data_IF_078457132121
#
_entry.id   IF_078457132121
#
_cell.length_a   1.000
_cell.length_b   1.000
_cell.length_c   1.000
_cell.angle_alpha   90.00
_cell.angle_beta   90.00
_cell.angle_gamma   90.00
#
_symmetry.space_group_name_H-M   'P 1'
#
loop_
_entity.id
_entity.type
_entity.pdbx_description
1 polymer ?
#
# COMPACT_ATOMS: atom_id res chain seq x y z
N UNK A 1 2.13 4.02 3.23
CA UNK A 1 1.19 4.77 3.62
C UNK A 1 1.99 5.79 4.58
N UNK A 2 3.22 4.92 5.58
CA UNK A 2 4.04 6.16 6.57
C UNK A 2 4.78 7.05 6.25
N UNK A 3 5.23 6.27 4.52
CA UNK A 3 6.36 7.26 3.77
C UNK A 3 5.77 8.89 3.45
N UNK A 4 4.74 8.86 3.76
CA UNK A 4 4.29 10.14 3.70
C UNK A 4 4.00 11.06 4.57
N UNK A 5 4.41 10.54 5.66
CA UNK A 5 4.37 11.20 6.83
C UNK A 5 5.87 12.27 7.21
N UNK A 6 5.29 13.70 6.77
CA UNK A 6 6.65 14.61 7.27
C UNK A 6 6.14 14.90 8.34
N UNK A 7 7.16 15.94 8.58
CA UNK A 7 8.18 16.74 9.69
C UNK A 7 6.50 17.44 10.43
N UNK A 8 6.17 17.91 10.12
CA UNK A 8 4.54 18.81 10.34
C UNK A 8 3.73 17.72 11.00
N UNK A 9 3.72 16.72 10.48
CA UNK A 9 2.64 15.33 10.53
C UNK A 9 3.13 14.69 12.17
N UNK A 10 4.24 14.52 12.17
CA UNK A 10 4.72 14.35 13.64
C UNK A 10 4.49 15.71 14.67
N UNK A 11 5.08 16.43 14.28
CA UNK A 11 4.83 17.36 15.16
C UNK A 11 3.07 17.53 15.87
N UNK A 12 2.58 17.47 14.90
CA UNK A 12 1.22 17.75 15.44
C UNK A 12 0.64 16.28 15.81
N UNK A 13 0.93 15.04 15.88
CA UNK A 13 0.60 13.98 17.03
C UNK A 13 1.00 14.01 18.17
N UNK A 14 2.68 14.95 18.18
CA UNK A 14 3.42 15.26 19.47
C UNK A 14 2.44 16.36 20.52
N UNK A 15 2.02 17.47 19.75
CA UNK A 15 1.12 18.11 20.04
C UNK A 15 0.39 17.76 20.48
N UNK A 16 -0.55 16.89 19.84
CA UNK A 16 -1.91 16.20 20.03
C UNK A 16 -1.84 15.33 21.69
N UNK A 17 -0.39 14.48 21.84
CA UNK A 17 -0.50 13.81 22.73
C UNK A 17 -0.25 14.52 24.23
N UNK A 18 0.72 16.03 23.74
CA UNK A 18 0.49 16.90 24.89
C UNK A 18 -0.79 17.42 25.40
N UNK A 19 -1.43 17.62 24.71
CA UNK A 19 -2.78 17.89 24.48
C UNK A 19 -3.27 16.90 25.47
N UNK A 20 -3.79 16.07 25.17
CA UNK A 20 -4.62 14.60 25.66
C UNK A 20 -3.80 13.87 27.10
N UNK A 21 -2.40 13.61 27.06
CA UNK A 21 -1.87 13.23 28.31
C UNK A 21 -1.63 14.02 28.75
N UNK A 22 -0.94 15.88 28.68
CA UNK A 22 -0.37 16.71 29.51
C UNK A 22 1.01 16.77 29.54
N UNK A 23 1.57 17.73 29.26
CA UNK A 23 3.12 17.81 29.52
C UNK A 23 3.48 16.97 31.10
N UNK A 24 3.22 17.63 31.62
CA UNK A 24 3.44 17.00 33.07
C UNK A 24 3.65 15.67 33.16
N UNK A 25 2.56 14.72 32.37
CA UNK A 25 2.23 13.22 32.53
C UNK A 25 3.25 12.55 31.53
N UNK A 26 3.42 13.02 30.51
CA UNK A 26 4.31 12.24 29.46
C UNK A 26 5.71 12.26 29.89
N UNK A 27 6.17 12.27 30.60
CA UNK A 27 7.37 11.85 30.83
C UNK A 27 7.10 10.70 31.96
N UNK A 28 6.07 11.02 32.99
CA UNK A 28 6.31 9.45 33.47
C UNK A 28 5.29 8.31 33.18
N UNK A 29 4.55 9.09 31.80
CA UNK A 29 4.40 7.58 31.48
C UNK A 29 5.55 7.00 30.50
N UNK A 30 6.19 8.03 29.74
CA UNK A 30 7.45 7.15 29.24
C UNK A 30 9.05 6.39 30.09
N UNK A 31 8.74 6.65 31.52
CA UNK A 31 9.32 6.00 32.53
C UNK A 31 8.66 5.20 32.47
N UNK A 32 7.90 4.43 32.89
CA UNK A 32 6.75 3.48 33.09
C UNK A 32 6.96 2.85 31.97
N UNK A 33 6.48 3.03 30.82
CA UNK A 33 6.52 2.28 29.65
C UNK A 33 8.23 1.58 29.22
N UNK A 34 9.22 2.66 29.36
CA UNK A 34 10.56 2.06 29.49
C UNK A 34 10.91 1.08 30.84
N UNK A 35 10.45 1.40 31.78
CA UNK A 35 10.26 0.43 32.69
C UNK A 35 9.90 -1.16 32.30
N UNK A 36 8.83 -1.20 32.06
CA UNK A 36 7.94 -1.66 31.82
C UNK A 36 8.50 -3.03 30.84
N UNK A 37 9.38 -2.28 29.22
CA UNK A 37 9.99 -2.93 28.29
C UNK A 37 11.14 -3.34 28.75
N UNK A 38 11.81 -2.51 29.74
CA UNK A 38 13.02 -3.32 30.91
C UNK A 38 12.57 -4.50 31.28
N UNK A 39 11.87 -4.38 31.94
CA UNK A 39 10.97 -5.30 32.91
C UNK A 39 10.96 -6.96 31.99
N UNK A 40 10.18 -6.76 30.53
CA UNK A 40 9.73 -7.84 29.95
C UNK A 40 11.24 -8.03 29.45
N UNK A 41 11.68 -7.44 28.90
CA UNK A 41 13.07 -7.68 27.99
C UNK A 41 13.72 -9.01 29.18
N UNK A 42 14.09 -8.81 30.52
CA UNK A 42 14.49 -9.34 31.54
C UNK A 42 14.23 -10.35 32.00
N UNK A 43 12.77 -10.66 31.91
CA UNK A 43 11.80 -11.67 31.87
C UNK A 43 12.31 -12.63 31.17
N UNK A 44 12.17 -12.31 29.50
CA UNK A 44 12.33 -13.22 28.80
C UNK A 44 13.51 -14.10 28.44
N UNK A 45 14.73 -12.77 28.89
CA UNK A 45 16.20 -13.41 28.94
C UNK A 45 16.36 -14.30 30.15
N UNK A 46 15.74 -14.06 31.58
CA UNK A 46 16.05 -15.20 32.17
C UNK A 46 14.99 -16.49 31.94
N UNK A 47 13.91 -15.88 31.29
CA UNK A 47 13.13 -17.37 30.91
C UNK A 47 13.79 -18.34 29.82
N UNK A 48 14.24 -17.47 28.81
CA UNK A 48 15.20 -17.87 28.04
C UNK A 48 16.32 -19.07 28.52
N UNK A 49 16.81 -18.00 29.74
CA UNK A 49 18.42 -19.16 30.79
C UNK A 49 17.88 -20.31 31.03
N UNK A 50 16.38 -19.80 31.80
CA UNK A 50 16.04 -21.62 32.41
C UNK A 50 15.66 -22.48 31.43
N UNK A 51 14.59 -21.95 30.22
CA UNK A 51 14.02 -22.84 29.22
C UNK A 51 15.27 -23.62 28.70
N UNK A 52 16.44 -22.95 28.34
CA UNK A 52 17.83 -23.60 27.58
C UNK A 52 18.32 -24.35 28.33
N UNK A 53 18.18 -24.54 29.31
CA UNK A 53 18.32 -25.86 30.29
C UNK A 53 17.70 -27.09 30.34
N UNK A 54 16.40 -27.17 29.43
CA UNK A 54 15.31 -28.06 29.80
C UNK A 54 14.46 -28.25 28.36
N UNK A 55 14.38 -27.11 28.06
CA UNK A 55 13.57 -27.44 26.72
C UNK A 55 14.47 -27.10 25.20
N UNK A 56 15.93 -27.55 24.74
CA UNK A 56 16.78 -27.09 23.73
C UNK A 56 15.92 -27.92 22.67
N UNK A 57 14.69 -29.28 22.63
CA UNK A 57 13.99 -30.04 21.27
C UNK A 57 12.70 -29.13 20.69
N UNK A 58 12.33 -28.78 22.19
CA UNK A 58 11.02 -27.82 21.92
C UNK A 58 11.28 -26.76 21.72
N UNK A 59 11.85 -25.93 21.48
CA UNK A 59 12.32 -24.98 21.20
C UNK A 59 12.84 -24.75 19.97
N UNK A 60 13.48 -25.92 19.23
CA UNK A 60 13.95 -25.53 17.77
C UNK A 60 12.47 -26.09 16.78
N UNK A 61 11.35 -26.36 17.55
CA UNK A 61 9.89 -26.65 16.64
C UNK A 61 9.30 -25.11 16.59
N UNK A 62 10.02 -24.01 17.57
CA UNK A 62 9.17 -22.70 17.49
C UNK A 62 10.05 -22.04 16.70
N UNK A 63 11.74 -22.56 16.58
CA UNK A 63 11.90 -22.08 15.74
C UNK A 63 11.98 -21.65 14.16
N UNK A 64 11.56 -22.65 13.49
CA UNK A 64 11.19 -22.38 12.00
C UNK A 64 9.99 -21.17 12.01
N UNK A 65 9.15 -21.29 12.84
CA UNK A 65 8.53 -20.16 12.82
C UNK A 65 8.65 -18.56 13.22
N UNK A 66 9.84 -18.68 13.98
CA UNK A 66 10.02 -17.22 14.52
C UNK A 66 11.21 -17.38 13.42
N UNK A 67 11.67 -17.92 12.48
CA UNK A 67 12.50 -17.33 11.56
C UNK A 67 12.29 -17.22 10.40
N UNK A 68 10.76 -17.93 9.95
CA UNK A 68 10.03 -17.42 8.98
C UNK A 68 9.10 -15.90 9.00
N UNK A 69 8.90 -15.65 10.41
CA UNK A 69 8.52 -14.30 10.71
C UNK A 69 9.43 -13.39 10.76
N UNK A 70 10.84 -13.17 11.21
CA UNK A 70 11.89 -12.85 10.85
C UNK A 70 12.09 -13.00 9.30
N UNK A 71 12.01 -13.65 8.76
CA UNK A 71 12.34 -13.67 7.40
C UNK A 71 11.34 -12.73 6.53
N UNK A 72 10.10 -13.03 6.42
CA UNK A 72 9.04 -12.10 6.45
C UNK A 72 9.38 -10.57 6.81
N UNK A 73 9.51 -10.34 8.16
CA UNK A 73 10.26 -8.80 8.25
C UNK A 73 11.37 -8.26 7.95
N UNK A 74 12.65 -8.98 7.04
CA UNK A 74 13.79 -8.90 6.26
C UNK A 74 13.54 -8.33 5.08
N UNK A 75 12.66 -9.44 4.28
CA UNK A 75 11.92 -9.17 2.90
C UNK A 75 11.36 -7.53 3.08
N UNK A 76 10.41 -7.13 4.02
CA UNK A 76 9.35 -6.23 3.66
C UNK A 76 8.33 -6.47 3.32
N UNK A 77 7.17 -5.53 3.26
CA UNK A 77 5.69 -6.33 2.12
C UNK A 77 5.89 -6.08 1.23
N UNK A 78 6.72 -5.13 -0.02
CA UNK A 78 6.98 -5.58 -0.87
C UNK A 78 7.80 -7.00 -1.41
N UNK A 79 8.37 -7.02 -0.84
CA UNK A 79 9.36 -8.48 -1.46
C UNK A 79 8.42 -9.78 -1.05
N UNK A 80 7.60 -9.55 -0.18
CA UNK A 80 6.73 -10.51 0.24
C UNK A 80 5.65 -10.89 -0.54
N UNK A 81 5.03 -9.69 -1.29
CA UNK A 81 3.70 -9.62 -2.10
C UNK A 81 4.64 -10.23 -3.49
N UNK A 82 5.57 -9.93 -3.58
CA UNK A 82 6.53 -10.05 -5.34
C UNK A 82 6.90 -11.88 -4.63
N UNK A 83 7.54 -11.78 -3.86
CA UNK A 83 7.23 -13.35 -3.54
C UNK A 83 6.01 -14.27 -3.68
N UNK A 84 5.36 -13.85 -3.13
CA UNK A 84 4.03 -14.68 -3.63
C UNK A 84 3.52 -14.61 -5.47
N UNK A 85 3.63 -13.26 -5.59
CA UNK A 85 3.06 -13.53 -6.47
C UNK A 85 3.71 -13.53 -7.90
N UNK A 86 5.02 -13.92 -7.46
CA UNK A 86 6.09 -14.22 -8.30
C UNK A 86 6.23 -15.59 -8.05
N UNK A 87 6.09 -16.33 -7.28
CA UNK A 87 7.20 -17.66 -7.18
C UNK A 87 5.80 -18.53 -7.20
N UNK A 88 4.40 -17.86 -6.92
CA UNK A 88 2.96 -18.89 -7.58
C UNK A 88 2.97 -18.90 -8.91
N UNK A 89 3.27 -17.92 -9.47
CA UNK A 89 2.76 -18.43 -10.78
C UNK A 89 4.02 -17.59 -12.03
N UNK A 90 5.12 -18.65 -11.77
CA UNK A 90 6.16 -18.13 -12.96
C UNK A 90 5.75 -17.82 -14.24
N UNK A 91 4.27 -18.29 -14.36
CA UNK A 91 3.53 -17.83 -16.30
C UNK A 91 2.85 -16.38 -16.22
N UNK A 92 2.72 -15.73 -15.28
CA UNK A 92 2.34 -14.55 -15.04
C UNK A 92 3.98 -13.53 -15.73
N UNK A 93 5.05 -14.10 -15.34
CA UNK A 93 5.73 -13.67 -15.58
C UNK A 93 6.10 -13.44 -17.32
N UNK A 94 5.86 -14.59 -17.72
CA UNK A 94 5.93 -14.84 -18.86
C UNK A 94 4.70 -14.33 -19.72
N UNK A 95 3.46 -13.94 -19.23
CA UNK A 95 2.55 -13.23 -19.66
C UNK A 95 2.51 -11.42 -20.07
N UNK A 96 3.91 -11.30 -18.87
CA UNK A 96 4.22 -9.81 -18.53
C UNK A 96 5.47 -9.60 -19.90
N UNK A 97 6.22 -10.31 -20.25
CA UNK A 97 7.07 -10.14 -21.73
C UNK A 97 6.71 -9.46 -22.41
N UNK A 98 7.24 -7.92 -22.38
CA UNK A 98 6.93 -7.03 -23.80
C UNK A 98 7.22 -7.66 -25.23
N UNK A 99 8.13 -8.50 -25.37
CA UNK A 99 7.84 -9.33 -26.64
C UNK A 99 6.88 -10.35 -26.79
N UNK A 100 6.14 -10.64 -25.68
CA UNK A 100 4.76 -11.21 -26.10
C UNK A 100 4.01 -10.88 -26.20
N UNK A 101 3.79 -9.92 -25.27
CA UNK A 101 2.30 -8.49 -25.57
C UNK A 101 2.26 -8.00 -26.66
N UNK A 102 3.70 -7.44 -27.36
CA UNK A 102 3.68 -6.83 -28.61
C UNK A 102 3.31 -8.06 -29.97
N UNK A 103 4.24 -9.06 -29.63
CA UNK A 103 3.45 -10.34 -30.91
C UNK A 103 2.13 -10.57 -30.72
N UNK A 104 1.25 -10.50 -29.58
CA UNK A 104 0.40 -10.90 -29.18
C UNK A 104 -1.52 -9.81 -29.87
N UNK A 105 -0.94 -8.96 -30.62
CA UNK A 105 -1.99 -7.84 -31.21
C UNK A 105 -1.50 -6.49 -30.96
N UNK A 106 -1.34 -5.26 -32.13
CA UNK A 106 -2.35 -4.86 -32.86
C UNK A 106 -3.45 -4.59 -32.33
N UNK A 107 -3.50 -4.28 -30.77
CA UNK A 107 -4.61 -3.40 -30.88
C UNK A 107 -5.31 -1.89 -31.48
N UNK A 108 -4.30 -1.83 -32.13
CA UNK A 108 -4.59 -0.30 -32.62
C UNK A 108 -4.82 -0.29 -34.42
N UNK A 109 -5.54 -1.13 -34.39
CA UNK A 109 -6.04 -1.49 -35.53
C UNK A 109 -7.53 -0.79 -35.87
N UNK A 110 -8.27 -0.79 -34.84
CA UNK A 110 -9.72 -0.32 -34.42
C UNK A 110 -9.81 1.48 -35.20
N UNK A 111 -8.13 1.85 -34.75
CA UNK A 111 -8.66 3.25 -34.88
C UNK A 111 -8.01 4.30 -36.40
N UNK A 112 -7.60 3.08 -37.37
CA UNK A 112 -6.48 3.28 -38.47
C UNK A 112 -7.68 3.88 -39.46
N UNK A 113 -9.04 2.99 -39.26
CA UNK A 113 -9.76 2.85 -40.67
C UNK A 113 -10.65 3.97 -40.61
N UNK A 114 -10.68 5.33 -39.82
CA UNK A 114 -11.90 6.19 -39.67
C UNK A 114 -11.09 7.57 -39.74
N UNK A 115 -10.31 7.55 -40.98
CA UNK A 115 -10.03 8.96 -41.82
C UNK A 115 -9.07 9.59 -42.39
N UNK A 116 -8.82 8.56 -43.26
CA UNK A 116 -7.95 9.43 -44.97
C UNK A 116 -8.97 9.95 -45.69
N UNK A 117 -8.80 11.61 -45.68
CA UNK A 117 -10.08 12.16 -46.77
C UNK A 117 -8.89 13.48 -46.85
N UNK A 118 -7.97 13.92 -47.23
CA UNK A 118 -7.36 14.94 -47.62
C UNK A 118 -8.40 16.14 -48.06
N UNK A 119 -8.89 16.86 -47.72
CA UNK A 119 -9.18 18.61 -48.41
C UNK A 119 -8.35 19.69 -47.74
N UNK A 120 -8.23 20.40 -48.95
CA UNK A 120 -7.23 21.55 -48.65
C UNK A 120 -8.27 22.74 -47.81
N UNK A 121 -7.22 23.75 -47.31
CA UNK A 121 -7.24 24.76 -46.63
C UNK A 121 -8.26 26.12 -47.13
N UNK A 122 -8.79 26.41 -46.43
CA UNK A 122 -9.85 27.73 -46.26
C UNK A 122 -10.37 28.63 -45.24
N UNK A 123 -9.65 29.72 -44.48
CA UNK A 123 -10.24 31.03 -44.06
C UNK A 123 -10.47 31.32 -42.79
N UNK A 124 -9.65 31.95 -41.91
CA UNK A 124 -9.82 32.21 -40.90
C UNK A 124 -10.92 33.54 -40.45
N UNK A 125 -11.71 33.33 -39.78
CA UNK A 125 -12.16 34.42 -38.90
C UNK A 125 -13.28 33.68 -37.65
N UNK A 126 -12.37 34.35 -36.50
CA UNK A 126 -13.23 34.05 -34.93
C UNK A 126 -14.53 34.70 -34.54
N UNK A 127 -14.93 35.06 -33.41
CA UNK A 127 -15.11 33.67 -32.56
C UNK A 127 -16.35 34.73 -31.95
N UNK A 128 -17.53 33.26 -31.16
CA UNK A 128 -18.16 33.68 -29.89
C UNK A 128 -18.06 32.18 -28.81
N UNK A 129 -18.46 32.47 -27.88
CA UNK A 129 -18.93 31.92 -26.58
C UNK A 129 -20.25 30.99 -25.99
N UNK A 130 -20.12 30.04 -25.82
CA UNK A 130 -21.37 29.53 -25.80
C UNK A 130 -21.66 30.23 -23.93
N UNK A 131 -22.97 29.99 -24.44
CA UNK A 131 -23.78 30.81 -23.11
C UNK A 131 -24.81 29.46 -22.91
N UNK A 132 -24.79 28.69 -21.98
CA UNK A 132 -25.52 27.51 -21.59
C UNK A 132 -26.65 27.98 -20.99
N UNK A 133 -27.94 28.42 -21.30
CA UNK A 133 -29.17 28.11 -20.69
C UNK A 133 -29.76 26.79 -20.37
N UNK A 134 -30.45 26.42 -19.51
CA UNK A 134 -30.58 25.25 -18.65
C UNK A 134 -31.82 24.76 -19.81
N UNK A 135 -31.78 23.65 -19.77
CA UNK A 135 -33.56 22.91 -19.65
C UNK A 135 -33.05 21.20 -19.59
N UNK A 136 -33.70 20.95 -18.04
CA UNK A 136 -33.34 19.74 -17.93
C UNK A 136 -35.26 19.55 -17.97
N UNK A 137 -35.78 18.20 -17.94
CA UNK A 137 -35.07 16.39 -17.61
C UNK A 137 -36.05 15.89 -18.19
N UNK A 138 -35.55 14.20 -18.19
CA UNK A 138 -36.19 13.12 -18.49
C UNK A 138 -35.19 11.88 -18.13
N UNK A 139 -35.99 11.20 -16.67
CA UNK A 139 -35.70 10.20 -16.03
C UNK A 139 -34.77 9.32 -16.12
N UNK A 140 -33.60 9.12 -15.41
CA UNK A 140 -34.45 8.29 -13.96
C UNK A 140 -34.03 6.71 -14.30
N UNK A 141 -32.85 6.49 -13.19
CA UNK A 141 -32.35 4.89 -13.01
C UNK A 141 -31.81 4.94 -11.87
N UNK A 142 -32.46 4.49 -10.51
CA UNK A 142 -31.74 4.77 -9.32
C UNK A 142 -31.04 3.30 -9.22
N UNK A 143 -30.15 3.53 -8.07
CA UNK A 143 -29.28 2.31 -7.55
C UNK A 143 -29.78 1.67 -6.16
N UNK A 144 -30.98 1.19 -6.15
CA UNK A 144 -31.63 0.74 -5.09
C UNK A 144 -31.36 -0.99 -5.41
N UNK A 145 -31.70 -1.21 -6.61
CA UNK A 145 -31.77 -2.61 -7.07
C UNK A 145 -30.13 -3.56 -7.65
N UNK A 146 -29.50 -3.17 -6.25
CA UNK A 146 -28.07 -3.97 -6.73
C UNK A 146 -28.02 -4.03 -5.66
N UNK A 147 -28.34 -4.47 -4.78
CA UNK A 147 -28.33 -5.84 -3.08
C UNK A 147 -28.85 -7.33 -3.24
#
# INVERSE_FOLDING_TARGET
MFSSIGWPEIFTVLILGLIIIGPERLPKVIEDVRAAIYAAKKAINNAKEELNGNLGTEFDEFREPINKIASIQRMGPKAVLTKALFDEDENFMDNFDPKKIMASGTEGEAYRERGINPQPAGDSASPQTPSNKESQPKAGFSWDDIT
#
